data_IF_391390203694
#
_entry.id   IF_391390203694
#
_cell.length_a   1.000
_cell.length_b   1.000
_cell.length_c   1.000
_cell.angle_alpha   90.00
_cell.angle_beta   90.00
_cell.angle_gamma   90.00
#
_symmetry.space_group_name_H-M   'P 1'
#
loop_
_entity.id
_entity.type
_entity.pdbx_description
1 polymer ?
#
# COMPACT_ATOMS: atom_id res chain seq x y z
N UNK A 1 58.45 9.72 -17.05
CA UNK A 1 57.79 8.99 -15.96
C UNK A 1 56.63 10.26 -15.44
N UNK A 2 55.55 9.89 -15.70
CA UNK A 2 54.18 10.31 -14.90
C UNK A 2 53.99 10.40 -13.78
N UNK A 3 53.55 11.41 -13.12
CA UNK A 3 53.40 11.88 -11.66
C UNK A 3 52.35 11.85 -11.28
N UNK A 4 51.17 11.11 -11.30
CA UNK A 4 49.43 11.35 -10.94
C UNK A 4 49.51 11.79 -9.79
N UNK A 5 49.19 12.87 -9.15
CA UNK A 5 49.00 13.76 -7.86
C UNK A 5 47.55 13.55 -7.54
N UNK A 6 47.07 13.03 -7.04
CA UNK A 6 45.40 12.92 -6.69
C UNK A 6 45.43 14.45 -5.44
N UNK A 7 44.81 15.18 -5.83
CA UNK A 7 43.97 16.29 -5.36
C UNK A 7 43.26 15.82 -4.53
N UNK A 8 43.08 15.77 -2.90
CA UNK A 8 42.04 15.31 -2.41
C UNK A 8 40.69 15.55 -2.15
N UNK A 9 39.78 14.93 -2.91
CA UNK A 9 38.10 15.10 -3.16
C UNK A 9 37.46 15.73 -1.91
N UNK A 10 37.53 16.84 -1.01
CA UNK A 10 36.57 16.70 0.06
C UNK A 10 35.24 16.96 -0.02
N UNK A 11 34.55 15.69 -0.09
CA UNK A 11 32.94 15.62 -0.07
C UNK A 11 32.44 15.91 1.38
N UNK A 12 33.22 16.64 2.51
CA UNK A 12 32.49 16.56 3.65
C UNK A 12 31.32 17.17 3.98
N UNK A 13 30.10 16.52 3.65
CA UNK A 13 28.63 16.73 4.50
C UNK A 13 28.66 17.31 5.45
N UNK A 14 28.47 18.51 6.16
CA UNK A 14 28.42 19.52 7.20
C UNK A 14 27.09 19.48 7.34
N UNK A 15 26.59 18.66 8.60
CA UNK A 15 25.20 18.66 9.14
C UNK A 15 24.96 19.74 9.98
N UNK A 16 24.49 20.95 10.18
CA UNK A 16 23.98 22.04 11.13
C UNK A 16 23.94 20.93 12.67
N UNK A 17 24.70 21.04 13.65
CA UNK A 17 24.04 20.87 15.01
C UNK A 17 22.58 21.14 15.06
N UNK A 18 21.78 22.09 14.59
CA UNK A 18 20.04 21.75 15.11
C UNK A 18 19.84 20.89 14.28
N UNK A 19 19.74 20.47 13.04
CA UNK A 19 19.29 19.56 12.37
C UNK A 19 19.73 18.50 12.70
N UNK A 20 21.34 18.02 13.14
CA UNK A 20 21.35 16.58 13.38
C UNK A 20 20.98 16.39 15.31
N UNK A 21 20.56 17.11 16.10
CA UNK A 21 19.40 17.59 17.37
C UNK A 21 18.30 17.46 16.93
N UNK A 22 17.54 17.67 15.47
CA UNK A 22 16.10 17.48 15.26
C UNK A 22 15.78 16.08 15.42
N UNK A 23 16.29 15.16 15.93
CA UNK A 23 15.87 13.86 16.29
C UNK A 23 15.06 13.97 17.79
N UNK A 24 15.56 14.94 18.64
CA UNK A 24 15.35 14.82 20.05
C UNK A 24 14.26 15.20 20.19
N UNK A 25 13.37 14.21 20.51
CA UNK A 25 11.77 14.89 21.45
C UNK A 25 11.93 16.24 21.90
N UNK A 26 13.26 16.51 22.78
CA UNK A 26 13.03 17.28 23.97
C UNK A 26 13.09 18.68 23.15
N UNK A 27 12.35 19.23 23.12
CA UNK A 27 12.28 21.02 22.81
C UNK A 27 12.22 21.08 21.13
N UNK A 28 11.73 20.11 20.38
CA UNK A 28 11.53 19.95 18.68
C UNK A 28 9.94 19.88 18.87
N UNK A 29 9.08 20.88 17.98
CA UNK A 29 7.43 20.47 17.48
C UNK A 29 7.38 19.41 16.56
N UNK A 30 8.36 19.30 15.65
CA UNK A 30 7.96 18.14 14.67
C UNK A 30 9.46 16.76 14.80
N UNK A 31 10.04 16.27 16.03
CA UNK A 31 11.05 15.44 16.17
C UNK A 31 10.92 14.67 14.41
N UNK A 32 12.13 14.70 14.13
CA UNK A 32 12.24 13.86 13.04
C UNK A 32 13.02 12.40 13.27
N UNK A 33 12.77 10.92 12.73
CA UNK A 33 13.41 9.38 13.12
C UNK A 33 15.23 9.99 12.57
N UNK A 34 15.38 8.85 13.35
CA UNK A 34 16.88 8.68 12.82
C UNK A 34 17.21 8.34 11.65
N UNK A 35 16.28 7.32 11.06
CA UNK A 35 16.25 6.86 9.66
C UNK A 35 16.11 8.24 9.06
N UNK A 36 15.18 8.97 9.23
CA UNK A 36 14.97 10.06 8.49
C UNK A 36 16.25 11.11 8.30
N UNK A 37 16.93 11.03 9.09
CA UNK A 37 18.30 11.53 9.58
C UNK A 37 19.44 11.52 8.85
N UNK A 38 19.74 9.99 8.72
CA UNK A 38 20.42 9.60 7.72
C UNK A 38 20.26 9.30 6.16
N UNK A 39 18.20 9.49 5.80
CA UNK A 39 18.11 9.49 4.71
C UNK A 39 18.44 10.82 3.58
N UNK A 40 18.20 11.89 4.74
CA UNK A 40 18.76 13.31 5.24
C UNK A 40 20.47 13.39 4.28
N UNK A 41 20.61 12.99 4.90
CA UNK A 41 22.59 12.69 4.97
C UNK A 41 22.72 12.17 3.72
N UNK A 42 21.98 11.01 3.68
CA UNK A 42 22.25 10.19 1.80
C UNK A 42 22.20 11.17 0.96
N UNK A 43 20.87 11.64 0.96
CA UNK A 43 20.23 12.69 -0.88
C UNK A 43 20.92 13.40 -0.71
N UNK A 44 22.28 14.39 0.68
CA UNK A 44 22.54 15.29 0.12
C UNK A 44 24.30 15.19 -0.06
N UNK A 45 24.64 13.57 -0.32
CA UNK A 45 26.21 13.00 -0.69
C UNK A 45 25.74 12.86 -1.92
N UNK A 46 24.39 13.16 -2.99
CA UNK A 46 24.52 13.06 -4.08
C UNK A 46 25.43 14.43 -4.72
N UNK A 47 25.52 14.16 -6.08
CA UNK A 47 26.07 15.19 -7.13
C UNK A 47 24.72 15.95 -7.38
N UNK A 48 24.97 17.12 -7.69
CA UNK A 48 23.87 18.00 -8.31
C UNK A 48 23.01 17.59 -9.36
N UNK A 49 23.98 16.81 -10.27
CA UNK A 49 23.35 16.00 -11.21
C UNK A 49 22.69 15.16 -11.02
N UNK A 50 22.34 15.01 -10.43
CA UNK A 50 21.75 13.38 -9.69
C UNK A 50 20.08 13.70 -10.09
N UNK A 51 19.78 12.54 -10.94
CA UNK A 51 18.06 12.57 -11.31
C UNK A 51 17.83 11.46 -9.74
N UNK A 52 16.82 12.39 -8.74
CA UNK A 52 16.09 11.06 -8.37
C UNK A 52 14.70 10.79 -8.45
N UNK A 53 14.71 9.17 -8.41
CA UNK A 53 13.29 8.89 -8.57
C UNK A 53 13.04 7.84 -7.20
N UNK A 54 11.88 8.80 -6.50
CA UNK A 54 11.28 8.09 -5.52
C UNK A 54 11.02 6.59 -5.45
N UNK A 55 11.10 5.69 -6.17
CA UNK A 55 10.49 4.58 -6.73
C UNK A 55 12.07 3.90 -6.58
N UNK A 56 13.22 3.98 -7.11
CA UNK A 56 14.49 3.70 -6.86
C UNK A 56 15.09 3.99 -5.16
N UNK A 57 14.56 5.36 -4.77
CA UNK A 57 15.17 5.26 -3.54
C UNK A 57 14.89 4.19 -2.20
N UNK A 58 13.31 3.92 -2.51
CA UNK A 58 12.62 2.77 -1.39
C UNK A 58 13.33 1.29 -1.97
N UNK A 59 14.05 1.19 -3.15
CA UNK A 59 14.87 -0.09 -3.16
C UNK A 59 15.88 -0.10 -3.19
N UNK A 60 16.82 0.89 -2.82
CA UNK A 60 18.83 0.90 -2.79
C UNK A 60 19.06 0.66 -0.98
N UNK A 61 18.00 0.75 -0.48
CA UNK A 61 18.49 0.44 1.28
C UNK A 61 18.28 -1.51 1.13
N UNK A 62 19.32 -2.26 1.54
CA UNK A 62 19.04 -3.68 1.38
C UNK A 62 18.94 -3.84 3.20
N UNK A 63 18.99 -2.96 4.00
CA UNK A 63 18.71 -3.15 5.43
C UNK A 63 17.43 -2.76 5.68
N UNK A 64 17.00 -1.64 5.02
CA UNK A 64 15.65 -0.61 5.02
C UNK A 64 14.77 -1.45 4.61
N UNK A 65 13.42 -1.49 4.95
CA UNK A 65 12.21 -2.05 4.24
C UNK A 65 12.19 -0.71 3.61
N UNK A 66 11.36 -0.73 2.12
CA UNK A 66 10.21 0.32 1.07
C UNK A 66 9.66 1.02 2.41
N UNK A 67 8.50 0.59 3.40
CA UNK A 67 8.39 1.50 4.35
C UNK A 67 8.74 2.38 5.32
N UNK A 68 10.17 1.66 6.09
CA UNK A 68 10.70 2.30 6.79
C UNK A 68 11.16 3.67 6.30
N UNK A 69 11.66 3.60 4.91
CA UNK A 69 12.25 4.27 3.94
C UNK A 69 10.97 5.56 3.50
N UNK A 70 9.82 5.46 3.20
CA UNK A 70 8.67 5.92 2.85
C UNK A 70 8.31 7.01 4.04
N UNK A 71 8.38 6.27 5.57
CA UNK A 71 7.79 6.82 6.95
C UNK A 71 9.05 8.09 6.99
N UNK A 72 10.26 7.79 6.52
CA UNK A 72 11.32 8.55 6.89
C UNK A 72 11.36 9.43 6.08
N UNK A 73 10.86 9.44 4.39
CA UNK A 73 10.24 10.57 3.86
C UNK A 73 9.43 11.46 4.29
N UNK A 74 8.74 11.06 4.77
CA UNK A 74 7.35 11.59 5.19
C UNK A 74 7.66 12.41 6.73
N UNK A 75 8.42 11.83 7.38
CA UNK A 75 9.39 12.47 8.41
C UNK A 75 9.80 14.07 8.00
N UNK A 76 10.47 13.93 7.19
CA UNK A 76 11.39 15.18 6.23
C UNK A 76 9.96 16.05 5.73
N UNK A 77 8.79 15.80 5.13
CA UNK A 77 8.22 16.18 4.57
C UNK A 77 7.26 17.18 5.80
N UNK A 78 7.07 16.34 7.11
CA UNK A 78 6.50 17.32 8.44
C UNK A 78 7.24 18.19 9.18
N UNK A 79 8.10 17.73 8.98
CA UNK A 79 9.57 18.79 9.69
C UNK A 79 10.04 19.76 8.45
N UNK A 80 9.55 19.98 7.03
CA UNK A 80 9.82 20.66 6.04
C UNK A 80 11.29 20.88 5.72
N UNK A 81 12.14 19.49 5.92
CA UNK A 81 13.34 19.09 5.33
C UNK A 81 13.11 19.18 3.80
N UNK A 82 11.97 18.52 3.33
CA UNK A 82 12.09 18.05 2.15
C UNK A 82 10.13 18.95 1.53
N UNK A 83 10.06 19.79 -0.07
CA UNK A 83 9.21 19.86 -0.56
C UNK A 83 9.30 18.84 -1.64
N UNK A 84 7.80 18.55 -1.77
CA UNK A 84 7.45 17.54 -2.89
C UNK A 84 6.13 18.02 -4.22
N UNK A 85 6.02 18.32 -4.53
CA UNK A 85 4.87 18.31 -5.98
C UNK A 85 5.08 17.94 -7.11
N UNK A 86 3.77 17.57 -7.76
CA UNK A 86 3.88 17.24 -9.26
C UNK A 86 2.72 17.84 -10.08
N UNK A 87 3.16 17.78 -11.26
CA UNK A 87 2.76 18.84 -11.90
C UNK A 87 2.74 17.92 -13.22
N UNK A 88 1.51 18.17 -14.57
CA UNK A 88 0.78 17.65 -15.57
C UNK A 88 1.74 17.98 -16.86
N UNK A 89 2.16 17.17 -17.07
CA UNK A 89 3.72 17.78 -18.26
C UNK A 89 2.86 17.01 -19.85
N UNK A 90 1.64 17.38 -20.56
CA UNK A 90 0.76 16.85 -21.46
C UNK A 90 0.08 15.68 -21.05
N UNK A 91 0.57 14.29 -21.48
CA UNK A 91 -0.02 13.22 -20.56
C UNK A 91 0.76 12.71 -19.41
N UNK A 92 1.83 12.95 -18.67
CA UNK A 92 2.46 12.40 -18.02
C UNK A 92 2.33 13.02 -16.60
N UNK A 93 3.22 12.98 -15.50
CA UNK A 93 3.23 13.52 -14.31
C UNK A 93 4.52 13.36 -14.34
N UNK A 94 5.20 14.59 -14.19
CA UNK A 94 6.61 15.40 -13.92
C UNK A 94 6.68 15.39 -12.51
N UNK A 95 7.84 15.17 -11.61
CA UNK A 95 7.92 15.51 -10.27
C UNK A 95 8.87 16.13 -9.68
N UNK A 96 8.75 17.35 -8.75
CA UNK A 96 9.90 18.23 -8.45
C UNK A 96 10.01 17.82 -6.84
N UNK A 97 11.55 17.60 -6.11
CA UNK A 97 11.54 17.22 -5.09
C UNK A 97 12.78 18.88 -4.56
N UNK A 98 12.72 19.26 -3.50
CA UNK A 98 13.27 20.33 -3.28
C UNK A 98 13.55 19.96 -1.88
N UNK A 99 15.02 19.71 -1.57
CA UNK A 99 15.49 19.33 -0.03
C UNK A 99 16.58 20.27 0.36
N UNK A 100 16.71 20.31 1.70
CA UNK A 100 17.64 20.85 2.65
C UNK A 100 18.57 20.97 3.57
N UNK A 101 19.46 21.18 3.98
CA UNK A 101 20.23 20.55 5.18
C UNK A 101 19.29 21.40 6.56
N UNK A 102 18.71 22.66 6.58
CA UNK A 102 18.20 23.30 7.40
C UNK A 102 16.34 23.49 6.59
N UNK A 103 15.74 22.99 7.74
CA UNK A 103 14.22 23.15 7.17
C UNK A 103 13.97 24.17 6.66
N UNK A 104 12.62 24.50 5.74
CA UNK A 104 11.98 25.49 5.06
C UNK A 104 10.98 26.19 6.38
N UNK A 105 11.18 27.60 6.15
CA UNK A 105 9.79 28.25 6.45
C UNK A 105 8.77 28.08 5.65
N UNK A 106 7.30 28.10 6.63
CA UNK A 106 6.49 28.07 6.09
C UNK A 106 6.33 29.31 4.85
N UNK A 107 6.51 30.59 5.16
CA UNK A 107 6.71 31.21 4.29
C UNK A 107 7.67 30.92 3.04
N UNK A 108 9.10 30.37 2.78
CA UNK A 108 9.35 30.01 1.65
C UNK A 108 8.86 28.72 0.91
N UNK A 109 8.26 28.01 2.37
CA UNK A 109 7.49 27.04 1.54
C UNK A 109 6.44 27.32 0.68
N UNK A 110 5.75 28.04 1.00
CA UNK A 110 4.50 28.91 0.16
C UNK A 110 4.89 29.61 -1.13
N UNK A 111 6.13 30.27 -1.16
CA UNK A 111 6.54 30.87 -2.17
C UNK A 111 7.17 30.06 -3.38
N UNK A 112 7.47 29.25 -2.58
CA UNK A 112 7.72 27.59 -3.80
C UNK A 112 6.88 27.53 -4.69
N UNK A 113 5.66 27.23 -3.53
CA UNK A 113 4.86 26.53 -4.26
C UNK A 113 4.32 27.82 -4.97
N UNK A 114 3.84 28.72 -4.72
CA UNK A 114 3.02 29.86 -5.76
C UNK A 114 3.76 30.27 -7.16
N UNK A 115 5.46 29.75 -6.90
CA UNK A 115 6.17 29.84 -8.31
C UNK A 115 6.22 28.70 -8.85
N UNK A 116 5.79 27.97 -8.54
CA UNK A 116 5.38 26.48 -9.00
C UNK A 116 4.15 26.61 -9.38
N UNK A 117 3.23 26.96 -8.99
CA UNK A 117 1.72 27.31 -9.86
C UNK A 117 1.81 28.14 -10.64
N UNK A 118 3.00 29.43 -10.95
CA UNK A 118 2.68 30.15 -11.94
C UNK A 118 3.72 29.73 -13.22
N UNK A 119 4.82 28.74 -12.95
CA UNK A 119 5.87 28.40 -13.67
C UNK A 119 5.02 27.15 -14.77
N UNK A 120 4.15 26.08 -13.67
CA UNK A 120 3.80 24.94 -14.34
C UNK A 120 1.98 24.99 -14.75
N UNK A 121 1.41 26.03 -14.21
CA UNK A 121 0.06 26.00 -13.93
C UNK A 121 -0.29 25.26 -12.91
N UNK A 122 -1.63 23.90 -12.92
CA UNK A 122 -1.83 23.21 -12.11
C UNK A 122 -0.85 22.47 -11.06
N UNK A 123 -0.05 22.83 -10.41
CA UNK A 123 1.10 21.56 -9.33
C UNK A 123 -0.42 21.23 -8.37
N UNK A 124 0.02 19.85 -7.70
CA UNK A 124 -0.87 18.80 -7.10
C UNK A 124 0.26 18.60 -5.95
N UNK A 125 0.05 18.95 -4.93
CA UNK A 125 0.85 18.56 -3.80
C UNK A 125 0.91 19.23 -2.46
N UNK A 126 0.37 18.58 -1.12
CA UNK A 126 1.91 18.50 -0.64
C UNK A 126 2.06 17.73 0.71
N UNK A 127 0.53 17.20 1.41
CA UNK A 127 0.48 16.59 2.32
C UNK A 127 -0.64 15.55 2.41
N UNK A 128 -0.30 13.95 2.02
CA UNK A 128 -1.31 13.21 2.48
C UNK A 128 -1.90 13.17 3.39
N UNK A 129 -1.67 13.95 4.56
CA UNK A 129 -2.50 14.72 5.63
C UNK A 129 -3.19 15.12 5.05
N UNK A 130 -3.64 16.06 4.57
CA UNK A 130 -4.91 17.25 4.35
C UNK A 130 -5.31 16.55 3.13
N UNK A 131 -5.43 16.06 2.55
CA UNK A 131 -5.94 14.62 1.50
C UNK A 131 -6.64 13.84 2.59
N UNK A 132 -7.11 13.90 3.99
CA UNK A 132 -7.87 13.25 4.71
C UNK A 132 -9.09 14.09 4.27
N UNK A 133 -9.15 14.52 2.75
CA UNK A 133 -10.75 14.61 2.83
C UNK A 133 -11.42 13.73 3.35
N UNK A 134 -12.41 14.13 4.54
CA UNK A 134 -13.69 13.40 4.89
C UNK A 134 -14.41 12.32 3.91
N UNK A 135 -13.20 11.28 3.32
CA UNK A 135 -13.94 10.16 2.43
C UNK A 135 -14.13 9.42 3.08
N UNK A 136 -15.06 8.39 3.27
CA UNK A 136 -15.91 7.01 3.27
C UNK A 136 -15.42 6.17 4.58
N UNK A 137 -16.45 6.48 5.76
CA UNK A 137 -16.38 5.67 6.79
C UNK A 137 -15.34 4.58 7.01
N UNK A 138 -14.70 4.91 8.03
CA UNK A 138 -13.66 4.27 9.08
C UNK A 138 -14.36 2.65 8.76
N UNK A 139 -13.16 1.46 8.13
CA UNK A 139 -13.79 0.43 7.69
C UNK A 139 -14.02 -0.28 8.85
N UNK A 140 -14.74 -0.81 9.36
CA UNK A 140 -15.57 -0.60 10.95
C UNK A 140 -14.59 -2.05 11.27
N UNK A 141 -14.03 -1.83 12.74
CA UNK A 141 -13.35 -3.10 13.21
C UNK A 141 -14.66 -3.21 13.43
N UNK A 142 -14.74 -4.89 13.15
CA UNK A 142 -16.18 -5.47 13.88
C UNK A 142 -15.97 -6.00 15.57
N UNK A 143 -16.33 -4.56 16.12
CA UNK A 143 -16.74 -5.09 17.16
C UNK A 143 -18.18 -5.79 17.49
N UNK A 144 -18.24 -6.34 18.11
CA UNK A 144 -19.24 -7.74 18.27
C UNK A 144 -20.54 -6.64 18.88
N UNK A 145 -21.38 -7.27 18.38
CA UNK A 145 -23.41 -6.91 18.28
C UNK A 145 -23.51 -6.71 19.49
N UNK A 146 -24.02 -6.01 20.04
CA UNK A 146 -24.81 -5.40 21.31
C UNK A 146 -26.48 -4.68 20.94
N UNK A 147 -27.53 -4.96 20.47
CA UNK A 147 -28.54 -4.12 20.64
C UNK A 147 -29.01 -2.38 20.84
N UNK A 148 -29.47 -1.90 19.96
CA UNK A 148 -30.81 -1.28 20.32
C UNK A 148 -31.02 -0.56 18.80
N UNK A 149 -32.60 -0.92 18.36
CA UNK A 149 -33.25 0.04 18.15
C UNK A 149 -33.31 0.91 16.73
N UNK A 150 -34.29 0.80 15.76
CA UNK A 150 -34.20 1.86 14.23
C UNK A 150 -34.70 2.99 14.57
N UNK A 151 -34.08 3.66 13.52
CA UNK A 151 -34.34 5.29 13.23
C UNK A 151 -34.44 5.39 11.37
N UNK A 152 -35.55 6.43 11.64
CA UNK A 152 -36.88 6.46 10.29
C UNK A 152 -35.83 7.42 9.05
N UNK A 153 -36.65 6.72 8.01
CA UNK A 153 -35.89 7.16 6.50
C UNK A 153 -36.16 9.28 6.71
N UNK A 154 -35.30 8.95 5.72
CA UNK A 154 -34.86 10.74 5.59
C UNK A 154 -35.16 10.03 3.59
N UNK A 155 -36.21 10.91 3.44
CA UNK A 155 -35.93 11.26 1.59
C UNK A 155 -35.26 12.34 1.83
N UNK A 156 -35.06 12.85 0.62
CA UNK A 156 -34.77 14.07 -0.25
C UNK A 156 -33.54 13.72 -1.10
N UNK A 157 -34.33 13.96 -2.59
CA UNK A 157 -34.22 14.92 -3.95
C UNK A 157 -32.91 15.08 -4.07
N UNK A 158 -32.04 14.47 -5.41
CA UNK A 158 -31.42 15.31 -6.61
C UNK A 158 -30.09 15.82 -5.55
N UNK A 159 -29.04 15.21 -5.94
CA UNK A 159 -27.36 15.38 -6.23
C UNK A 159 -27.18 14.95 -7.42
N UNK A 160 -27.31 15.36 -8.88
CA UNK A 160 -26.31 14.69 -9.77
C UNK A 160 -25.19 14.77 -9.78
N UNK A 161 -24.68 13.53 -9.27
CA UNK A 161 -23.03 13.42 -9.35
C UNK A 161 -22.92 12.84 -10.50
N UNK A 162 -22.03 13.97 -11.26
CA UNK A 162 -21.68 13.77 -12.74
C UNK A 162 -20.59 12.96 -12.34
N UNK A 163 -21.12 11.47 -13.07
CA UNK A 163 -19.41 10.34 -12.98
C UNK A 163 -19.11 10.55 -14.08
N UNK A 164 -17.82 10.97 -14.00
CA UNK A 164 -16.86 11.17 -14.98
C UNK A 164 -16.37 9.56 -16.10
N UNK A 165 -16.72 8.55 -15.11
CA UNK A 165 -16.58 7.47 -15.84
C UNK A 165 -18.15 6.78 -16.61
N UNK A 166 -18.52 7.76 -17.10
CA UNK A 166 -19.28 7.09 -17.95
C UNK A 166 -18.95 7.17 -19.56
N UNK A 167 -18.48 6.01 -19.89
CA UNK A 167 -17.51 5.43 -21.04
C UNK A 167 -18.98 6.07 -21.75
N UNK A 168 -18.82 6.41 -22.88
CA UNK A 168 -19.30 6.59 -24.22
C UNK A 168 -20.20 5.38 -24.54
N UNK A 169 -21.39 4.67 -24.55
CA UNK A 169 -22.35 4.37 -25.26
C UNK A 169 -22.87 4.53 -26.50
N UNK A 170 -22.18 3.53 -27.62
CA UNK A 170 -22.94 4.13 -28.80
C UNK A 170 -24.35 4.12 -28.68
N UNK A 171 -25.32 5.20 -28.63
CA UNK A 171 -26.41 4.98 -28.95
C UNK A 171 -27.08 4.87 -30.39
N UNK A 172 -26.65 3.38 -30.61
CA UNK A 172 -27.73 3.07 -31.53
C UNK A 172 -29.32 2.88 -30.85
N UNK A 173 -29.71 3.26 -31.02
CA UNK A 173 -31.64 3.64 -30.92
C UNK A 173 -32.04 2.12 -31.91
N UNK A 174 -32.82 1.71 -31.33
CA UNK A 174 -33.77 0.31 -31.85
C UNK A 174 -33.18 -0.77 -32.23
N UNK A 175 -32.72 -1.43 -31.42
CA UNK A 175 -32.15 -3.02 -30.70
C UNK A 175 -32.23 -3.81 -29.49
N UNK A 176 -31.73 -2.89 -28.70
CA UNK A 176 -31.27 -3.26 -26.82
C UNK A 176 -32.35 -4.10 -26.38
N UNK A 177 -33.57 -3.54 -26.04
CA UNK A 177 -34.26 -3.34 -25.18
C UNK A 177 -34.92 -4.83 -24.62
N UNK A 178 -35.14 -5.84 -25.88
CA UNK A 178 -35.71 -7.22 -25.64
C UNK A 178 -34.53 -7.95 -25.22
N UNK A 179 -33.20 -7.35 -25.17
CA UNK A 179 -31.65 -8.34 -24.57
C UNK A 179 -31.67 -8.31 -23.18
N UNK A 180 -32.33 -7.48 -22.56
CA UNK A 180 -31.73 -7.46 -21.33
C UNK A 180 -32.82 -8.07 -20.52
N UNK A 181 -33.65 -8.35 -20.61
CA UNK A 181 -34.44 -9.42 -19.72
C UNK A 181 -34.88 -10.57 -19.97
N UNK A 182 -33.83 -10.84 -21.28
CA UNK A 182 -33.68 -12.50 -21.77
C UNK A 182 -32.40 -12.65 -20.77
N UNK A 183 -31.03 -11.29 -20.64
CA UNK A 183 -30.22 -11.69 -19.75
C UNK A 183 -30.33 -11.76 -18.55
N UNK A 184 -31.56 -11.20 -18.38
CA UNK A 184 -31.21 -11.12 -16.53
C UNK A 184 -32.58 -12.56 -16.00
N UNK A 185 -33.15 -12.83 -16.98
CA UNK A 185 -33.65 -14.13 -16.84
C UNK A 185 -32.85 -15.34 -16.89
N UNK A 186 -31.79 -15.04 -17.84
CA UNK A 186 -30.57 -16.48 -18.09
C UNK A 186 -30.10 -15.89 -16.57
N UNK A 187 -28.88 -14.59 -15.91
CA UNK A 187 -28.64 -14.55 -14.79
C UNK A 187 -29.48 -15.07 -13.41
N UNK A 188 -31.06 -15.14 -13.51
CA UNK A 188 -31.72 -15.89 -12.59
C UNK A 188 -31.59 -17.09 -12.77
N UNK A 189 -31.53 -18.27 -13.72
CA UNK A 189 -31.60 -19.44 -13.68
C UNK A 189 -30.64 -20.32 -13.45
N UNK A 190 -29.68 -19.28 -13.69
CA UNK A 190 -28.10 -19.73 -13.76
C UNK A 190 -27.86 -19.26 -11.77
N UNK A 191 -28.23 -18.58 -10.83
CA UNK A 191 -28.59 -18.47 -10.24
C UNK A 191 -29.11 -19.34 -8.84
N UNK A 192 -30.49 -19.62 -9.71
CA UNK A 192 -31.08 -20.76 -8.66
C UNK A 192 -30.08 -22.57 -8.89
N UNK A 193 -29.69 -22.63 -10.18
CA UNK A 193 -28.69 -23.85 -10.08
C UNK A 193 -27.46 -23.49 -9.39
N UNK A 194 -26.76 -22.35 -9.28
CA UNK A 194 -25.34 -22.57 -8.73
C UNK A 194 -25.30 -21.93 -7.04
N UNK A 195 -26.48 -21.99 -6.40
CA UNK A 195 -27.01 -21.61 -5.24
C UNK A 195 -26.03 -21.90 -3.88
N UNK A 196 -26.15 -23.28 -4.47
CA UNK A 196 -25.22 -24.04 -3.05
C UNK A 196 -23.64 -24.31 -2.59
N UNK A 197 -23.15 -23.82 -4.94
CA UNK A 197 -21.99 -24.32 -4.85
C UNK A 197 -21.08 -23.27 -4.69
N UNK A 198 -21.69 -21.75 -5.36
CA UNK A 198 -21.29 -20.49 -5.11
C UNK A 198 -22.02 -19.14 -4.16
N UNK A 199 -20.50 -18.74 -3.61
CA UNK A 199 -21.58 -17.33 -2.80
C UNK A 199 -21.82 -16.55 -3.88
N UNK A 200 -22.81 -16.14 -3.07
CA UNK A 200 -23.41 -14.71 -3.40
C UNK A 200 -22.62 -13.38 -4.46
N UNK A 201 -21.47 -12.76 -3.75
CA UNK A 201 -20.46 -12.21 -4.11
C UNK A 201 -19.55 -12.87 -5.39
N UNK A 202 -19.35 -14.22 -5.40
CA UNK A 202 -18.56 -14.51 -6.39
C UNK A 202 -19.37 -14.63 -7.54
N UNK A 203 -20.53 -15.24 -7.53
CA UNK A 203 -21.68 -15.39 -8.26
C UNK A 203 -22.49 -13.85 -9.31
N UNK A 204 -22.26 -13.04 -8.61
CA UNK A 204 -22.68 -11.87 -9.07
C UNK A 204 -20.63 -10.88 -9.89
N UNK A 205 -19.61 -11.20 -9.13
CA UNK A 205 -18.29 -10.72 -9.92
C UNK A 205 -18.08 -11.64 -11.12
N UNK A 206 -18.64 -12.83 -11.36
CA UNK A 206 -18.49 -13.76 -12.36
C UNK A 206 -20.11 -12.67 -13.73
N UNK A 207 -20.91 -12.05 -13.07
CA UNK A 207 -21.77 -11.92 -13.87
C UNK A 207 -21.16 -10.73 -14.42
N UNK A 208 -21.34 -10.04 -13.52
CA UNK A 208 -20.34 -8.33 -14.24
C UNK A 208 -19.39 -8.50 -15.06
N UNK A 209 -18.25 -9.40 -14.56
CA UNK A 209 -16.79 -9.42 -15.96
C UNK A 209 -17.53 -10.00 -17.05
N UNK A 210 -18.87 -11.14 -17.38
CA UNK A 210 -19.65 -11.86 -18.57
C UNK A 210 -20.15 -11.01 -18.89
N UNK A 211 -21.10 -9.57 -18.66
CA UNK A 211 -21.85 -9.12 -18.87
C UNK A 211 -20.79 -7.83 -19.87
N UNK A 212 -19.78 -7.67 -18.99
CA UNK A 212 -18.91 -6.45 -19.49
C UNK A 212 -18.23 -7.19 -20.92
N UNK A 213 -17.67 -8.67 -20.93
CA UNK A 213 -17.26 -8.67 -22.35
C UNK A 213 -18.14 -9.12 -23.39
N UNK A 214 -19.64 -9.71 -22.70
CA UNK A 214 -20.75 -9.87 -24.08
C UNK A 214 -20.79 -8.02 -24.69
N UNK A 215 -20.78 -7.08 -24.04
CA UNK A 215 -21.45 -5.55 -23.93
C UNK A 215 -20.05 -5.12 -24.95
N UNK A 216 -18.72 -5.97 -24.74
CA UNK A 216 -18.04 -5.39 -25.76
C UNK A 216 -17.80 -6.16 -27.21
N UNK A 217 -18.89 -6.91 -27.46
CA UNK A 217 -19.03 -7.73 -28.50
C UNK A 217 -17.76 -9.23 -28.53
N UNK A 218 -17.31 -8.96 -27.43
CA UNK A 218 -15.70 -10.37 -27.73
C UNK A 218 -16.75 -12.05 -27.49
N UNK A 219 -17.27 -11.85 -27.28
CA UNK A 219 -18.98 -13.03 -27.24
C UNK A 219 -19.93 -12.84 -27.82
N UNK A 220 -19.87 -13.92 -28.30
CA UNK A 220 -20.95 -14.18 -29.10
C UNK A 220 -22.42 -15.00 -28.99
N UNK A 221 -22.26 -15.57 -27.54
CA UNK A 221 -23.26 -16.06 -27.08
C UNK A 221 -22.89 -15.80 -25.55
N UNK A 222 -23.89 -15.07 -24.71
CA UNK A 222 -23.71 -14.69 -22.97
C UNK A 222 -24.36 -15.97 -22.86
N UNK A 223 -25.27 -16.78 -23.03
CA UNK A 223 -25.53 -17.69 -21.99
C UNK A 223 -24.43 -19.10 -21.92
N UNK A 224 -23.86 -19.00 -23.34
CA UNK A 224 -22.65 -20.28 -22.96
C UNK A 224 -20.84 -20.01 -22.21
N UNK A 225 -21.16 -18.87 -22.38
CA UNK A 225 -20.13 -18.34 -21.56
C UNK A 225 -20.21 -17.87 -20.19
N UNK A 226 -21.36 -17.42 -20.04
CA UNK A 226 -21.99 -17.68 -18.63
C UNK A 226 -21.85 -18.77 -17.87
N UNK A 227 -22.10 -20.05 -18.58
CA UNK A 227 -22.16 -21.50 -18.05
C UNK A 227 -20.40 -21.94 -17.72
N UNK A 228 -19.75 -21.25 -19.14
CA UNK A 228 -18.43 -21.85 -18.85
C UNK A 228 -17.79 -21.41 -17.49
N UNK A 229 -18.03 -20.01 -17.62
CA UNK A 229 -17.01 -19.29 -16.53
C UNK A 229 -17.82 -19.68 -14.93
N UNK A 230 -18.68 -19.85 -14.99
CA UNK A 230 -19.43 -20.44 -13.72
C UNK A 230 -18.86 -22.03 -13.47
N UNK A 231 -18.70 -22.98 -14.13
CA UNK A 231 -18.33 -24.36 -14.08
C UNK A 231 -16.59 -24.49 -14.30
N UNK A 232 -16.06 -23.49 -14.98
CA UNK A 232 -14.28 -22.70 -14.14
C UNK A 232 -14.49 -22.79 -13.21
N UNK A 233 -15.03 -21.91 -12.35
CA UNK A 233 -15.20 -20.93 -10.62
C UNK A 233 -15.27 -22.53 -9.76
N UNK A 234 -16.83 -23.00 -10.55
CA UNK A 234 -17.10 -24.49 -9.47
C UNK A 234 -15.65 -25.53 -9.35
N UNK A 235 -15.21 -25.36 -10.42
CA UNK A 235 -14.09 -26.73 -10.48
C UNK A 235 -12.62 -25.91 -9.52
N UNK A 236 -12.48 -24.79 -9.87
CA UNK A 236 -11.60 -24.12 -9.42
C UNK A 236 -11.40 -24.24 -7.54
N UNK A 237 -12.74 -24.10 -7.40
CA UNK A 237 -13.13 -24.31 -5.73
C UNK A 237 -13.00 -25.46 -4.91
N UNK A 238 -13.70 -26.25 -5.84
CA UNK A 238 -13.60 -28.06 -5.82
C UNK A 238 -12.31 -28.48 -5.39
N UNK A 239 -11.23 -28.07 -6.68
CA UNK A 239 -10.25 -28.35 -6.78
C UNK A 239 -8.97 -27.84 -4.90
N UNK A 240 -9.92 -26.56 -4.94
CA UNK A 240 -8.92 -25.80 -3.50
C UNK A 240 -9.84 -26.85 -2.07
N UNK A 241 -10.71 -27.25 -2.66
CA UNK A 241 -11.14 -27.89 -1.31
C UNK A 241 -10.96 -29.25 -0.64
N UNK A 242 -10.26 -29.94 -1.98
CA UNK A 242 -9.89 -31.45 -2.11
C UNK A 242 -8.24 -30.79 -1.84
N UNK A 243 -7.34 -30.22 -2.05
CA UNK A 243 -6.19 -29.66 -1.33
C UNK A 243 -6.12 -29.50 -0.01
N UNK A 244 -7.06 -28.66 0.50
CA UNK A 244 -6.99 -28.86 1.88
C UNK A 244 -7.44 -30.02 2.71
N UNK A 245 -8.01 -30.74 1.74
CA UNK A 245 -8.58 -31.39 2.94
C UNK A 245 -7.39 -33.13 2.65
N UNK A 246 -6.15 -32.87 1.37
CA UNK A 246 -5.17 -33.84 1.24
C UNK A 246 -4.07 -32.87 2.36
N UNK A 247 -4.20 -31.88 2.66
CA UNK A 247 -2.85 -31.40 3.26
C UNK A 247 -3.42 -31.54 5.07
N UNK A 248 -4.57 -32.09 5.12
CA UNK A 248 -4.68 -32.58 6.54
C UNK A 248 -4.59 -33.81 7.08
N UNK A 249 -4.94 -34.65 6.18
CA UNK A 249 -4.19 -36.09 5.72
C UNK A 249 -2.59 -36.58 6.29
N UNK A 250 -2.06 -35.54 5.37
CA UNK A 250 -0.45 -36.19 5.56
C UNK A 250 -0.23 -36.52 7.00
N UNK A 251 0.63 -37.41 7.67
CA UNK A 251 0.81 -38.15 8.72
C UNK A 251 2.00 -37.38 9.31
N UNK A 252 1.33 -37.00 10.40
CA UNK A 252 1.96 -36.05 11.50
C UNK A 252 4.03 -37.25 11.29
N UNK A 253 4.99 -37.13 11.14
CA UNK A 253 5.91 -38.09 11.52
C UNK A 253 6.51 -37.09 12.42
N UNK A 254 6.00 -37.44 13.54
CA UNK A 254 6.36 -37.80 15.25
C UNK A 254 7.86 -37.00 15.11
N UNK A 255 8.46 -35.44 15.20
CA UNK A 255 9.75 -34.92 15.85
C UNK A 255 9.43 -35.58 17.11
N UNK A 256 9.81 -36.53 17.70
CA UNK A 256 10.38 -37.05 18.78
C UNK A 256 11.80 -36.14 19.39
N UNK A 257 11.37 -35.05 20.15
CA UNK A 257 12.32 -34.07 20.71
C UNK A 257 12.44 -34.65 22.18
N UNK A 258 13.02 -35.33 22.42
CA UNK A 258 13.51 -36.00 23.89
C UNK A 258 13.60 -34.98 24.90
N UNK A 259 12.84 -34.71 25.62
CA UNK A 259 13.04 -33.32 26.28
C UNK A 259 14.26 -33.34 27.20
N UNK A 260 15.11 -32.06 27.17
CA UNK A 260 16.14 -31.91 27.98
C UNK A 260 15.74 -32.13 29.30
N UNK A 261 16.45 -33.37 29.67
CA UNK A 261 17.08 -33.16 31.30
C UNK A 261 17.83 -32.10 32.01
N UNK A 262 17.26 -31.02 32.94
CA UNK A 262 18.51 -29.90 33.19
C UNK A 262 18.69 -30.66 34.74
N UNK A 263 20.11 -31.84 34.69
CA UNK A 263 20.26 -31.92 35.59
C UNK A 263 21.45 -30.83 35.96
N UNK A 264 21.29 -30.03 37.29
CA UNK A 264 22.07 -29.36 38.27
C UNK A 264 23.50 -29.76 37.80
N UNK A 265 24.68 -29.08 37.30
CA UNK A 265 25.88 -29.26 37.49
C UNK A 265 26.00 -29.59 38.85
N UNK A 266 26.70 -31.03 39.77
CA UNK A 266 27.51 -31.25 40.77
C UNK A 266 28.77 -30.55 41.23
N UNK A 267 29.00 -29.76 42.34
CA UNK A 267 29.81 -29.09 42.82
C UNK A 267 30.76 -30.13 42.76
N UNK A 268 32.28 -29.66 42.25
CA UNK A 268 33.25 -30.72 42.00
C UNK A 268 34.09 -30.42 44.25
N UNK A 269 34.14 -31.33 44.68
CA UNK A 269 34.67 -31.38 46.04
C UNK A 269 36.27 -32.39 45.09
N UNK A 270 36.90 -31.73 45.67
CA UNK A 270 38.51 -32.50 45.69
C UNK A 270 38.87 -33.25 46.65
N UNK A 271 39.47 -34.45 47.11
CA UNK A 271 39.82 -35.08 48.07
C UNK A 271 41.02 -34.24 49.09
N UNK A 272 41.14 -33.62 49.19
CA UNK A 272 41.36 -32.58 50.76
C UNK A 272 40.25 -31.68 50.96
N UNK A 273 39.15 -31.68 50.52
CA UNK A 273 37.93 -31.09 51.55
C UNK A 273 37.47 -32.11 52.07
N UNK A 274 37.72 -33.85 51.81
CA UNK A 274 37.01 -35.00 52.53
C UNK A 274 38.06 -35.27 54.32
N UNK A 275 39.09 -34.71 54.36
CA UNK A 275 39.94 -34.88 54.98
C UNK A 275 40.52 -33.53 55.97
N UNK A 276 39.71 -32.73 56.33
CA UNK A 276 39.41 -31.52 56.84
C UNK A 276 37.96 -31.84 58.43
N UNK A 277 37.69 -32.73 57.90
CA UNK A 277 36.34 -33.11 59.11
C UNK A 277 36.77 -34.08 59.65
N UNK A 278 37.48 -35.35 59.82
CA UNK A 278 38.21 -36.39 60.33
C UNK A 278 38.39 -36.00 61.34
#
# INVERSE_FOLDING_TARGET
MAQMIQVPYDYSIIVPSATAQAVQEKGNENPISLEALGLLVNLLSYPTKWELHKTELYKRFGKNKETSVKSAWNDLMNANYIIEFKYRSGRKWEFVYYFRKVPFTSEEKAEILANAEKEYGEIWGLDFQDLKMETSKPRGNQKTILNKDPIQNFNNNNIDNIDDDKRTFPTGKDSAIHNEESINSIIHNFREATKDELSDRSFKAIVRKVVDKYNQGKVTSFRDYLATALTQKIEELELRRQKNTQTKLKPVESQIKEPRTNIPKAPKYTLADVLENM
#
